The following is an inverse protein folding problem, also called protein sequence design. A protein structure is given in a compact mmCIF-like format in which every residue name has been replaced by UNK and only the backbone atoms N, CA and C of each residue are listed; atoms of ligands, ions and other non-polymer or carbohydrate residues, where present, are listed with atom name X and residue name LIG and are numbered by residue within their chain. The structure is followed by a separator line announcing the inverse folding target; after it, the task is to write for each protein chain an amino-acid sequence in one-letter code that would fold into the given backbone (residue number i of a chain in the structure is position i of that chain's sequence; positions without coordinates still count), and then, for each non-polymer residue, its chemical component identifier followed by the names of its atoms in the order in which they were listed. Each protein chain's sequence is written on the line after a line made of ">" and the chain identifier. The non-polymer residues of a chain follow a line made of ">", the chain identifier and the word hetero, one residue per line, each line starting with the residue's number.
data_IF_022555164730
#
_entry.id   IF_022555164730
#
_cell.length_a   1.000
_cell.length_b   1.000
_cell.length_c   1.000
_cell.angle_alpha   90.00
_cell.angle_beta   90.00
_cell.angle_gamma   90.00
#
_symmetry.space_group_name_H-M   'P 1'
#
loop_
_entity.id
_entity.type
_entity.pdbx_description
1 polymer ?
#
# COMPACT_ATOMS: atom_id res chain seq x y z
N UNK A 1 -35.82 15.61 -0.50
CA UNK A 1 -34.27 16.29 -0.98
C UNK A 1 -33.67 15.34 -0.86
N UNK A 2 -32.98 13.97 -1.37
CA UNK A 2 -32.06 13.58 -1.30
C UNK A 2 -31.17 14.11 -1.69
N UNK A 3 -30.08 14.38 -0.93
CA UNK A 3 -28.55 15.01 -1.27
C UNK A 3 -28.10 13.95 -1.14
N UNK A 4 -27.29 13.02 -2.20
CA UNK A 4 -26.69 11.97 -2.10
C UNK A 4 -25.08 12.95 -2.30
N UNK A 5 -24.49 12.99 -1.29
CA UNK A 5 -23.03 13.62 -1.46
C UNK A 5 -22.17 12.03 -1.49
N UNK A 6 -21.88 11.92 -2.81
CA UNK A 6 -20.68 10.98 -2.78
C UNK A 6 -19.20 11.79 -3.54
N UNK A 7 -18.19 10.98 -2.52
CA UNK A 7 -17.14 11.69 -3.45
C UNK A 7 -15.73 11.12 -2.05
N UNK A 8 -15.90 9.80 -2.55
CA UNK A 8 -14.95 9.47 -1.65
C UNK A 8 -14.23 7.87 -2.18
N UNK A 9 -13.09 7.97 -3.03
CA UNK A 9 -12.48 6.84 -4.14
C UNK A 9 -11.47 6.13 -3.49
N UNK A 10 -11.21 5.08 -3.92
CA UNK A 10 -10.49 3.58 -4.07
C UNK A 10 -9.22 3.97 -4.02
N UNK A 11 -8.94 3.02 -2.50
CA UNK A 11 -7.68 2.89 -2.30
C UNK A 11 -7.11 1.22 -2.49
N UNK A 12 -6.28 1.30 -3.86
CA UNK A 12 -6.20 0.18 -4.23
C UNK A 12 -4.62 -0.28 -3.90
N UNK A 13 -4.61 -1.72 -3.09
CA UNK A 13 -3.09 -2.19 -2.96
C UNK A 13 -2.06 -1.49 -1.91
N UNK A 14 -2.63 -1.74 -0.51
CA UNK A 14 -1.60 -2.21 0.63
C UNK A 14 -0.20 -2.05 0.44
N UNK A 15 -0.01 -1.44 1.67
CA UNK A 15 1.67 -1.54 2.39
C UNK A 15 1.79 -2.59 3.05
N UNK A 16 3.65 -3.32 2.52
CA UNK A 16 3.41 -3.98 3.43
C UNK A 16 4.61 -3.42 4.68
N UNK A 17 3.23 -3.01 5.77
CA UNK A 17 4.05 -3.24 6.95
C UNK A 17 3.36 -4.11 8.21
N UNK A 18 4.18 -4.96 8.44
CA UNK A 18 4.70 -5.40 9.95
C UNK A 18 3.12 -6.27 10.36
N UNK A 19 2.62 -7.28 10.25
CA UNK A 19 2.79 -8.51 10.97
C UNK A 19 3.77 -9.79 10.88
N UNK A 20 4.48 -10.47 11.82
CA UNK A 20 5.39 -11.38 11.98
C UNK A 20 5.27 -12.15 10.95
N UNK A 21 5.92 -13.01 9.99
CA UNK A 21 6.29 -14.06 8.79
C UNK A 21 6.64 -14.71 10.37
N UNK A 22 5.76 -15.60 10.23
CA UNK A 22 6.43 -17.05 11.04
C UNK A 22 6.77 -18.22 10.47
N UNK A 23 8.17 -18.20 10.18
CA UNK A 23 8.86 -19.77 9.01
C UNK A 23 9.63 -19.85 9.60
N UNK A 24 9.12 -20.67 11.09
CA UNK A 24 10.67 -21.08 11.97
C UNK A 24 11.16 -19.44 12.89
N UNK A 25 10.72 -19.11 12.90
CA UNK A 25 11.44 -17.87 14.09
C UNK A 25 12.03 -16.69 13.22
N UNK A 26 12.18 -16.89 11.96
CA UNK A 26 12.98 -15.95 11.23
C UNK A 26 12.05 -15.10 10.47
N UNK A 27 11.78 -13.61 10.66
CA UNK A 27 11.15 -12.85 9.44
C UNK A 27 11.92 -12.68 8.44
N UNK A 28 11.41 -12.97 7.74
CA UNK A 28 11.85 -12.66 6.30
C UNK A 28 11.99 -11.47 5.37
N UNK A 29 11.20 -10.74 5.94
CA UNK A 29 10.92 -9.29 5.81
C UNK A 29 10.02 -8.64 6.59
N UNK A 30 10.49 -7.52 6.63
CA UNK A 30 9.97 -6.51 7.82
C UNK A 30 9.97 -5.09 7.45
N UNK A 31 8.91 -4.87 6.32
CA UNK A 31 8.92 -3.24 5.84
C UNK A 31 8.24 -2.04 6.25
N UNK A 32 8.48 -2.02 7.60
CA UNK A 32 8.33 -0.94 8.32
C UNK A 32 9.14 0.30 8.20
N UNK A 33 8.76 1.43 8.30
CA UNK A 33 9.58 2.84 8.41
C UNK A 33 9.97 3.23 7.16
N UNK A 34 9.23 3.21 5.89
CA UNK A 34 9.50 3.88 4.64
C UNK A 34 10.15 5.41 4.54
N UNK A 35 10.33 5.76 5.24
CA UNK A 35 10.89 7.11 5.93
C UNK A 35 12.17 7.16 6.15
N UNK A 36 13.00 5.04 6.61
CA UNK A 36 14.15 5.54 6.54
C UNK A 36 14.46 4.09 5.32
N UNK A 37 13.86 4.15 4.46
CA UNK A 37 14.08 3.24 3.73
C UNK A 37 14.83 4.56 2.38
N UNK A 38 16.13 4.08 2.09
CA UNK A 38 16.76 4.72 0.91
C UNK A 38 15.54 5.51 -0.35
N UNK A 39 16.11 6.18 -0.13
CA UNK A 39 14.54 6.81 -1.51
C UNK A 39 15.23 7.30 -2.58
N UNK A 40 15.17 7.04 -3.88
CA UNK A 40 15.10 7.11 -4.80
C UNK A 40 13.95 7.99 -5.66
N UNK A 41 14.38 9.28 -6.53
CA UNK A 41 12.93 10.27 -6.33
C UNK A 41 11.67 10.14 -5.89
N UNK A 42 12.56 9.57 -4.59
CA UNK A 42 11.07 10.24 -3.49
C UNK A 42 10.04 8.83 -3.41
N UNK A 43 10.39 7.75 -3.87
CA UNK A 43 10.05 6.26 -3.77
C UNK A 43 11.04 5.47 -2.78
N UNK A 44 10.70 4.91 -1.74
CA UNK A 44 11.54 3.77 -1.46
C UNK A 44 12.11 2.99 -2.28
N UNK A 45 13.37 2.30 -2.00
CA UNK A 45 14.21 1.55 -2.34
C UNK A 45 13.61 0.16 -2.60
N UNK A 46 13.25 -0.41 -3.62
CA UNK A 46 12.73 -1.46 -4.24
C UNK A 46 11.27 -1.32 -4.29
N UNK A 47 10.36 -0.34 -4.28
CA UNK A 47 9.31 -0.51 -4.62
C UNK A 47 9.07 0.82 -5.89
N UNK A 48 8.03 0.28 -6.38
CA UNK A 48 8.04 0.54 -7.57
C UNK A 48 6.41 0.80 -7.67
N UNK A 49 5.43 2.14 -8.43
CA UNK A 49 4.14 2.33 -8.37
C UNK A 49 4.00 1.89 -10.38
N UNK A 50 2.54 1.22 -10.07
CA UNK A 50 1.73 0.98 -11.70
C UNK A 50 0.28 1.52 -11.63
N UNK A 51 -0.15 2.02 -12.56
CA UNK A 51 -1.34 1.61 -13.03
C UNK A 51 -1.84 0.69 -14.43
N UNK A 52 -2.82 0.75 -14.34
CA UNK A 52 -3.13 -0.36 -16.10
C UNK A 52 -3.54 1.02 -17.19
N UNK A 53 -3.68 2.06 -17.12
CA UNK A 53 -3.24 3.41 -17.95
C UNK A 53 -2.82 4.46 -17.46
N UNK A 54 -1.74 4.67 -18.09
CA UNK A 54 -1.13 6.62 -17.64
C UNK A 54 -2.18 7.18 -17.03
N UNK A 55 -3.33 7.71 -17.88
CA UNK A 55 -4.14 8.53 -17.43
C UNK A 55 -4.98 8.13 -16.03
N UNK A 56 -4.88 7.09 -15.61
CA UNK A 56 -5.73 6.65 -14.50
C UNK A 56 -4.94 6.67 -13.21
N UNK A 57 -3.71 6.88 -13.83
CA UNK A 57 -2.44 6.98 -12.66
C UNK A 57 -3.12 8.20 -11.40
N UNK A 58 -2.65 7.24 -10.03
CA UNK A 58 -3.26 8.25 -8.63
C UNK A 58 -1.98 8.75 -8.73
N UNK A 59 -1.85 9.72 -7.65
CA UNK A 59 -0.62 10.42 -6.98
C UNK A 59 -0.39 8.99 -5.60
N UNK A 60 1.06 9.04 -6.34
CA UNK A 60 1.76 8.25 -4.88
C UNK A 60 2.66 9.37 -3.98
N UNK A 61 2.64 8.84 -3.27
CA UNK A 61 3.65 9.39 -2.36
C UNK A 61 4.08 8.58 -0.84
N UNK A 62 4.95 9.02 0.15
CA UNK A 62 5.02 8.43 1.31
C UNK A 62 4.54 9.77 2.39
N UNK A 63 3.72 9.26 3.05
CA UNK A 63 3.37 9.79 4.08
C UNK A 63 3.83 9.60 5.43
N UNK A 64 4.59 10.19 5.94
CA UNK A 64 5.43 9.82 7.01
C UNK A 64 5.22 9.70 8.53
N UNK A 65 3.81 9.74 8.49
CA UNK A 65 3.27 9.98 9.88
C UNK A 65 1.97 9.37 9.66
N UNK A 66 1.24 8.60 9.01
CA UNK A 66 -0.01 7.88 8.51
C UNK A 66 0.11 6.39 8.73
N UNK A 67 1.64 5.80 9.51
CA UNK A 67 1.80 4.92 9.54
C UNK A 67 1.56 4.03 10.74
N UNK A 68 0.89 2.87 10.80
CA UNK A 68 1.31 2.13 12.13
C UNK A 68 1.61 2.33 12.95
N UNK A 69 1.77 2.88 14.42
CA UNK A 69 2.72 3.47 15.11
C UNK A 69 3.43 4.86 14.90
N UNK A 70 2.51 5.18 13.87
CA UNK A 70 3.20 6.99 13.86
C UNK A 70 4.46 6.85 12.99
N UNK A 71 4.82 6.04 12.53
CA UNK A 71 5.84 5.84 11.37
C UNK A 71 5.19 6.02 9.96
N UNK A 72 6.03 6.27 9.09
CA UNK A 72 5.89 6.21 7.55
C UNK A 72 4.62 5.20 7.23
N UNK A 73 3.89 5.38 6.09
CA UNK A 73 3.23 4.46 5.43
C UNK A 73 3.48 4.98 3.65
N UNK A 74 3.75 4.41 2.61
CA UNK A 74 3.65 5.00 1.23
C UNK A 74 1.50 5.24 1.17
N UNK A 75 1.81 6.34 0.31
CA UNK A 75 0.24 6.44 0.26
C UNK A 75 0.09 6.51 -1.14
N UNK A 76 -1.71 6.39 -1.66
CA UNK A 76 -2.57 6.57 -3.27
C UNK A 76 -3.35 7.57 -2.89
N UNK A 77 -3.80 8.78 -3.57
CA UNK A 77 -4.22 9.94 -3.79
C UNK A 77 -5.25 9.49 -4.70
N UNK A 78 -6.14 9.85 -5.42
CA UNK A 78 -7.33 10.16 -6.25
C UNK A 78 -7.56 11.42 -6.75
N UNK A 79 -7.58 11.77 -5.51
CA UNK A 79 -7.95 13.41 -5.84
C UNK A 79 -9.27 13.57 -6.55
N UNK A 80 -10.41 12.92 -5.96
CA UNK A 80 -11.59 12.93 -6.47
C UNK A 80 -12.08 12.26 -8.20
N UNK A 81 -10.81 11.53 -8.54
CA UNK A 81 -11.21 10.85 -9.89
C UNK A 81 -11.71 9.44 -9.48
N UNK A 82 -12.70 9.32 -9.69
CA UNK A 82 -13.18 7.75 -9.70
C UNK A 82 -12.28 7.26 -10.22
N UNK A 83 -12.36 7.07 -11.33
CA UNK A 83 -11.79 6.57 -12.16
C UNK A 83 -9.61 6.40 -12.24
N UNK A 84 -9.63 6.75 -11.04
CA UNK A 84 -7.88 6.48 -11.10
C UNK A 84 -7.61 4.99 -9.99
N UNK A 85 -6.77 4.68 -10.54
CA UNK A 85 -6.09 2.86 -10.07
C UNK A 85 -4.89 2.47 -10.52
N UNK A 86 -4.17 2.51 -9.48
CA UNK A 86 -2.80 2.08 -9.10
C UNK A 86 -2.70 1.26 -8.15
N UNK A 87 -1.82 0.96 -7.95
CA UNK A 87 -0.91 0.05 -6.89
C UNK A 87 0.70 0.16 -6.69
N UNK A 88 1.26 0.34 -5.80
CA UNK A 88 2.30 -0.04 -4.75
C UNK A 88 2.99 -1.60 -5.34
N UNK A 89 4.31 -1.96 -5.49
CA UNK A 89 4.60 -2.98 -5.42
C UNK A 89 6.15 -3.22 -5.40
N UNK A 90 6.73 -4.23 -4.58
CA UNK A 90 7.72 -4.62 -4.29
C UNK A 90 8.37 -6.37 -4.39
N UNK A 91 8.92 -6.66 -4.74
CA UNK A 91 9.76 -7.92 -5.07
C UNK A 91 10.09 -8.86 -4.13
N UNK A 92 9.51 -9.62 -3.37
CA UNK A 92 10.48 -10.27 -2.27
C UNK A 92 11.54 -11.51 -3.11
N UNK A 93 13.21 -11.46 -2.29
CA UNK A 93 14.13 -12.25 -3.22
C UNK A 93 14.40 -13.77 -2.71
N UNK A 94 13.94 -13.83 -1.21
CA UNK A 94 14.37 -14.55 -0.07
C UNK A 94 13.49 -15.24 0.43
N UNK A 95 12.47 -15.64 -0.37
CA UNK A 95 11.51 -16.98 -0.41
C UNK A 95 12.49 -18.01 -0.45
N UNK A 96 12.25 -19.06 0.48
CA UNK A 96 12.57 -20.71 0.87
C UNK A 96 12.32 -21.10 0.92
N UNK A 97 12.01 -22.58 -0.62
CA UNK A 97 11.23 -23.34 -0.79
C UNK A 97 11.21 -24.02 0.55
N UNK A 98 9.68 -24.74 1.18
CA UNK A 98 9.60 -26.19 1.95
C UNK A 98 9.48 -25.06 3.25
N UNK A 99 9.91 -23.93 3.59
CA UNK A 99 9.32 -22.57 4.48
C UNK A 99 8.11 -21.85 4.41
N UNK A 100 7.58 -22.20 5.46
CA UNK A 100 5.61 -21.54 5.48
C UNK A 100 5.86 -19.76 5.69
N UNK A 101 5.46 -19.15 4.44
CA UNK A 101 5.62 -17.82 4.55
C UNK A 101 4.15 -17.62 5.04
N UNK A 102 4.09 -16.42 5.78
CA UNK A 102 2.88 -15.12 6.00
C UNK A 102 3.29 -13.91 5.81
N UNK A 103 2.22 -13.52 4.47
CA UNK A 103 2.43 -12.09 4.33
C UNK A 103 1.10 -11.43 5.02
N UNK A 104 1.93 -10.58 5.72
CA UNK A 104 0.60 -9.49 6.57
C UNK A 104 0.47 -8.07 6.14
N UNK A 105 -0.28 -7.47 6.06
CA UNK A 105 -0.19 -6.04 5.78
C UNK A 105 -1.41 -5.28 6.54
N UNK A 106 -1.14 -4.15 6.63
CA UNK A 106 -2.43 -3.10 7.21
C UNK A 106 -2.37 -2.25 6.26
N UNK A 107 -3.90 -1.09 6.58
CA UNK A 107 -4.19 -0.44 5.71
C UNK A 107 -4.76 0.64 6.26
N UNK A 108 -5.11 1.68 6.10
CA UNK A 108 -6.47 3.05 6.20
C UNK A 108 -6.93 3.74 4.91
N UNK A 109 -8.30 3.44 4.79
CA UNK A 109 -8.80 3.89 3.94
C UNK A 109 -9.45 5.00 4.53
N UNK A 110 -9.28 6.33 3.93
CA UNK A 110 -9.58 7.71 4.66
C UNK A 110 -10.36 7.73 3.42
N UNK A 111 -11.50 8.10 3.09
CA UNK A 111 -12.69 8.69 1.93
C UNK A 111 -12.62 7.56 0.56
N UNK A 112 -13.32 6.28 1.28
CA UNK A 112 -13.46 5.43 0.22
C UNK A 112 -14.84 4.98 0.51
N UNK A 113 -15.90 4.68 -0.04
CA UNK A 113 -17.31 4.52 0.21
C UNK A 113 -17.93 3.14 0.23
N UNK A 114 -17.13 2.46 -0.82
CA UNK A 114 -17.11 0.93 -1.07
C UNK A 114 -15.76 0.57 -0.99
N UNK A 115 -15.22 0.28 0.47
CA UNK A 115 -13.83 0.06 0.96
C UNK A 115 -13.66 -1.56 0.30
N UNK A 116 -14.26 -2.51 0.79
CA UNK A 116 -14.05 -3.54 0.47
C UNK A 116 -13.61 -3.66 -1.28
N UNK A 117 -14.25 -3.06 -1.82
CA UNK A 117 -14.27 -3.14 -3.66
C UNK A 117 -13.61 -2.21 -3.83
N UNK A 118 -12.80 -1.57 -3.19
CA UNK A 118 -11.80 -0.67 -4.01
C UNK A 118 -10.54 -0.96 -3.35
N UNK A 119 -10.36 -0.75 -1.84
CA UNK A 119 -9.28 -1.76 -1.70
C UNK A 119 -9.14 -3.54 -1.61
N UNK A 120 -8.09 -3.78 -2.69
CA UNK A 120 -7.41 -4.89 -2.40
C UNK A 120 -6.27 -5.30 -2.23
N UNK A 121 -6.06 -6.24 -1.15
CA UNK A 121 -4.72 -7.25 -1.16
C UNK A 121 -4.24 -8.02 -1.99
N UNK A 122 -3.07 -7.87 -2.80
CA UNK A 122 -2.57 -9.24 -3.42
C UNK A 122 -1.34 -9.27 -2.74
N UNK A 123 -0.84 -10.52 -1.80
CA UNK A 123 0.31 -10.70 -1.41
C UNK A 123 1.24 -12.25 -1.62
#
# INVERSE_FOLDING_TARGET
>A
MKKLLSCLVSVGLVYLVGERVYAGESVVALMNHFEKVVQSDGLPAGWRTAAPRPEAAPVFSVDAKSGREGGAALRIETRSNPSAFGYWQTKITNVVGGRTCRFSAWYRAVGVPFERRCVSARL
#
